data_IF_184793115381
#
_entry.id   IF_184793115381
#
_cell.length_a   1.000
_cell.length_b   1.000
_cell.length_c   1.000
_cell.angle_alpha   90.00
_cell.angle_beta   90.00
_cell.angle_gamma   90.00
#
_symmetry.space_group_name_H-M   'P 1'
#
loop_
_entity.id
_entity.type
_entity.pdbx_description
1 polymer ?
#
# COMPACT_ATOMS: atom_id res chain seq x y z
N UNK A 1 -26.50 5.20 -12.17
CA UNK A 1 -26.18 4.70 -10.85
C UNK A 1 -25.51 5.94 -10.18
N UNK A 2 -25.08 6.60 -10.55
CA UNK A 2 -24.49 8.26 -9.88
C UNK A 2 -25.60 8.95 -9.12
N UNK A 3 -26.46 9.11 -10.18
CA UNK A 3 -27.30 9.55 -9.62
C UNK A 3 -28.56 9.53 -8.74
N UNK A 4 -28.56 8.19 -8.65
CA UNK A 4 -29.03 7.09 -7.33
C UNK A 4 -28.14 7.52 -6.03
N UNK A 5 -26.33 7.43 -6.21
CA UNK A 5 -25.66 7.81 -5.16
C UNK A 5 -25.61 9.09 -4.53
N UNK A 6 -25.78 9.69 -5.38
CA UNK A 6 -25.56 11.28 -5.03
C UNK A 6 -26.79 11.83 -4.18
N UNK A 7 -27.80 11.67 -4.18
CA UNK A 7 -28.95 11.51 -3.48
C UNK A 7 -29.04 10.94 -2.03
N UNK A 8 -27.52 9.50 -2.00
CA UNK A 8 -27.39 9.11 -0.88
C UNK A 8 -26.37 9.76 -0.26
N UNK A 9 -25.38 9.87 -0.61
CA UNK A 9 -23.76 10.76 -0.34
C UNK A 9 -23.63 11.09 -1.49
N UNK A 10 -23.60 12.81 -1.64
CA UNK A 10 -23.18 13.75 -2.01
C UNK A 10 -21.65 13.58 -2.56
N UNK A 11 -20.61 13.41 -0.88
CA UNK A 11 -19.25 13.74 -0.81
C UNK A 11 -19.01 11.98 -1.79
N UNK A 12 -19.19 11.23 -1.43
CA UNK A 12 -18.96 10.08 -1.81
C UNK A 12 -18.76 9.74 -3.25
N UNK A 13 -20.16 10.28 -3.77
CA UNK A 13 -20.29 10.28 -5.06
C UNK A 13 -19.44 11.27 -6.18
N UNK A 14 -18.95 12.79 -5.30
CA UNK A 14 -18.25 13.71 -5.87
C UNK A 14 -16.49 12.92 -5.96
N UNK A 15 -16.28 12.18 -4.87
CA UNK A 15 -14.94 11.39 -4.74
C UNK A 15 -14.57 10.62 -6.02
N UNK A 16 -15.93 9.94 -6.23
CA UNK A 16 -15.64 8.47 -7.13
C UNK A 16 -15.39 9.33 -8.61
N UNK A 17 -16.28 10.26 -8.81
CA UNK A 17 -15.87 11.03 -10.22
C UNK A 17 -14.65 11.91 -10.35
N UNK A 18 -14.43 12.42 -9.16
CA UNK A 18 -12.90 12.73 -9.04
C UNK A 18 -11.67 11.68 -9.16
N UNK A 19 -12.29 10.38 -8.64
CA UNK A 19 -11.27 9.14 -8.56
C UNK A 19 -11.05 7.98 -9.97
N UNK A 20 -12.35 8.61 -11.08
CA UNK A 20 -12.52 7.55 -11.85
C UNK A 20 -11.37 7.53 -12.69
N UNK A 21 -10.28 8.10 -13.22
CA UNK A 21 -9.02 7.85 -13.73
C UNK A 21 -8.30 7.16 -12.88
N UNK A 22 -8.00 6.83 -11.53
CA UNK A 22 -7.38 6.78 -11.15
C UNK A 22 -7.92 5.12 -10.36
N UNK A 23 -9.27 4.80 -10.40
CA UNK A 23 -9.62 3.58 -9.68
C UNK A 23 -10.09 2.68 -11.22
N UNK A 24 -10.06 3.14 -12.45
CA UNK A 24 -9.78 2.75 -13.70
C UNK A 24 -8.28 2.31 -14.25
N UNK A 25 -7.26 2.87 -13.82
CA UNK A 25 -5.69 2.25 -13.98
C UNK A 25 -5.21 0.83 -14.13
N UNK A 26 -6.09 -0.26 -13.49
CA UNK A 26 -5.79 -1.19 -13.59
C UNK A 26 -6.34 -1.73 -14.56
N UNK A 27 -7.60 -1.36 -15.74
CA UNK A 27 -7.96 -1.55 -17.22
C UNK A 27 -5.90 -1.26 -17.84
N UNK A 28 -5.52 -0.81 -17.37
CA UNK A 28 -4.52 -0.85 -18.40
C UNK A 28 -3.22 -1.93 -18.35
N UNK A 29 -3.74 -2.73 -17.56
CA UNK A 29 -2.83 -3.91 -17.10
C UNK A 29 -3.34 -5.07 -17.60
N UNK A 30 -2.49 -6.18 -18.08
CA UNK A 30 -3.00 -7.66 -18.47
C UNK A 30 -4.38 -8.21 -17.45
N UNK A 31 -5.47 -8.55 -18.44
CA UNK A 31 -6.52 -9.35 -17.87
C UNK A 31 -5.93 -10.46 -16.58
N UNK A 32 -4.83 -10.96 -16.82
CA UNK A 32 -4.77 -12.11 -15.91
C UNK A 32 -4.19 -11.21 -14.47
N UNK A 33 -3.85 -9.88 -14.42
CA UNK A 33 -3.55 -9.43 -13.10
C UNK A 33 -4.15 -8.12 -12.59
N UNK A 34 -5.34 -8.26 -13.34
CA UNK A 34 -6.39 -7.13 -13.25
C UNK A 34 -7.32 -7.82 -11.53
N UNK A 35 -7.73 -9.07 -11.52
CA UNK A 35 -7.97 -9.46 -10.00
C UNK A 35 -7.80 -9.17 -8.93
N UNK A 36 -6.09 -9.05 -9.30
CA UNK A 36 -5.30 -8.38 -7.91
C UNK A 36 -5.47 -7.19 -8.10
N UNK A 37 -5.02 -6.27 -8.51
CA UNK A 37 -4.76 -4.78 -8.66
C UNK A 37 -6.66 -4.11 -8.71
N UNK A 38 -7.57 -4.78 -9.13
CA UNK A 38 -8.72 -3.90 -8.66
C UNK A 38 -9.29 -3.47 -7.43
N UNK A 39 -8.75 -4.37 -6.34
CA UNK A 39 -8.84 -4.84 -5.42
C UNK A 39 -7.42 -3.96 -4.32
N UNK A 40 -7.98 -3.82 -3.00
CA UNK A 40 -7.19 -3.69 -2.01
C UNK A 40 -6.90 -4.29 -1.06
N UNK A 41 -7.34 -5.81 -1.34
CA UNK A 41 -7.25 -7.06 -0.52
C UNK A 41 -5.31 -7.54 0.14
N UNK A 42 -4.57 -6.80 -1.13
CA UNK A 42 -3.47 -6.90 -0.62
C UNK A 42 -2.67 -6.06 0.56
N UNK A 43 -2.86 -5.40 0.37
CA UNK A 43 -2.43 -3.79 1.08
C UNK A 43 -3.58 -4.28 2.57
N UNK A 44 -4.88 -4.18 2.57
CA UNK A 44 -5.86 -4.78 3.59
C UNK A 44 -5.08 -5.80 4.32
N UNK A 45 -4.69 -6.83 3.78
CA UNK A 45 -4.32 -7.90 4.27
C UNK A 45 -2.44 -7.87 5.03
N UNK A 46 -1.81 -7.44 4.71
CA UNK A 46 -0.41 -6.50 5.00
C UNK A 46 -0.67 -5.61 5.73
N UNK A 47 -1.46 -4.84 5.96
CA UNK A 47 -2.17 -3.67 7.20
C UNK A 47 -2.66 -4.75 8.36
N UNK A 48 -3.32 -5.58 7.92
CA UNK A 48 -4.12 -6.46 9.23
C UNK A 48 -2.89 -7.45 10.00
N UNK A 49 -1.74 -8.03 9.53
CA UNK A 49 -0.36 -8.91 9.32
C UNK A 49 0.22 -7.50 10.48
N UNK A 50 0.26 -5.94 9.60
CA UNK A 50 1.34 -5.10 11.08
C UNK A 50 0.06 -4.90 12.09
N UNK A 51 -0.62 -4.69 11.80
CA UNK A 51 -1.75 -4.51 13.25
C UNK A 51 -1.46 -5.48 14.54
N UNK A 52 -1.51 -6.98 13.58
CA UNK A 52 -1.85 -7.95 14.31
C UNK A 52 -0.30 -8.13 15.06
N UNK A 53 0.76 -7.98 14.50
CA UNK A 53 2.16 -8.08 15.45
C UNK A 53 2.74 -6.95 16.39
N UNK A 54 2.27 -5.51 15.71
CA UNK A 54 2.09 -4.52 16.61
C UNK A 54 1.40 -4.10 17.55
N UNK A 55 0.43 -5.12 17.41
CA UNK A 55 -0.66 -5.29 19.07
C UNK A 55 0.12 -5.46 20.20
N UNK A 56 0.99 -6.88 19.78
CA UNK A 56 1.46 -7.40 21.27
C UNK A 56 2.53 -6.37 21.88
N UNK A 57 3.33 -5.95 21.28
CA UNK A 57 4.04 -4.43 21.78
C UNK A 57 3.36 -3.72 22.22
N UNK A 58 2.50 -2.91 21.81
CA UNK A 58 1.73 -2.36 22.63
C UNK A 58 2.42 -0.64 22.45
N UNK A 59 3.57 -0.31 22.78
CA UNK A 59 4.26 0.88 22.90
C UNK A 59 5.97 0.58 22.35
N UNK A 60 6.35 0.88 21.36
CA UNK A 60 7.92 1.00 20.98
C UNK A 60 8.72 1.09 21.52
N UNK A 61 9.73 0.57 22.20
CA UNK A 61 10.64 1.67 23.07
C UNK A 61 11.91 2.37 21.75
N UNK A 62 11.61 2.51 20.85
CA UNK A 62 12.37 2.79 19.64
C UNK A 62 12.01 3.27 18.64
N UNK A 63 12.08 3.75 17.30
CA UNK A 63 11.53 3.95 16.07
C UNK A 63 12.23 2.66 15.47
N UNK A 64 13.58 2.39 16.04
CA UNK A 64 14.52 1.00 15.03
C UNK A 64 13.87 0.07 15.46
N UNK A 65 13.49 -0.03 16.69
CA UNK A 65 12.55 -1.82 17.04
C UNK A 65 11.07 -1.65 16.23
N UNK A 66 10.64 -0.45 15.72
CA UNK A 66 9.37 -0.35 14.85
C UNK A 66 9.55 -1.28 13.82
N UNK A 67 10.54 -0.31 13.11
CA UNK A 67 10.89 -0.73 11.64
C UNK A 67 11.66 -1.80 11.32
N UNK A 68 12.44 -2.63 12.49
CA UNK A 68 12.73 -3.72 12.47
C UNK A 68 11.64 -4.72 12.01
N UNK A 69 10.76 -4.69 13.05
CA UNK A 69 9.39 -5.32 13.31
C UNK A 69 8.68 -5.31 11.69
N UNK A 70 7.66 -3.96 11.40
CA UNK A 70 7.60 -4.05 9.98
C UNK A 70 7.94 -4.74 8.96
N UNK A 71 9.61 -3.84 9.01
CA UNK A 71 10.15 -4.25 7.85
C UNK A 71 10.07 -6.26 7.71
N UNK A 72 10.38 -6.60 8.92
CA UNK A 72 10.26 -8.30 8.64
C UNK A 72 9.05 -8.38 8.43
N UNK A 73 7.75 -8.05 8.53
CA UNK A 73 6.27 -8.26 8.37
C UNK A 73 6.44 -8.13 6.87
N UNK A 74 6.46 -6.52 6.19
CA UNK A 74 6.91 -6.51 5.07
C UNK A 74 8.01 -7.77 4.07
N UNK A 75 9.39 -8.52 4.57
CA UNK A 75 10.01 -8.87 3.83
C UNK A 75 9.06 -10.07 3.58
N UNK A 76 8.84 -10.89 4.90
CA UNK A 76 8.08 -11.99 4.76
C UNK A 76 6.68 -12.06 3.79
N UNK A 77 6.17 -10.87 3.71
CA UNK A 77 5.11 -11.16 2.75
C UNK A 77 5.64 -11.05 1.02
N UNK A 78 6.70 -10.12 0.98
CA UNK A 78 7.56 -10.17 -0.14
C UNK A 78 7.68 -11.73 -0.86
N UNK A 79 8.30 -12.35 0.27
CA UNK A 79 8.72 -13.45 0.09
C UNK A 79 7.22 -14.56 -0.11
N UNK A 80 6.47 -14.65 0.33
CA UNK A 80 5.11 -15.14 -0.28
C UNK A 80 4.77 -14.73 -1.23
N UNK A 81 4.35 -13.56 -1.56
CA UNK A 81 4.29 -13.05 -2.74
C UNK A 81 5.20 -13.78 -4.37
N UNK A 82 6.61 -13.57 -3.84
CA UNK A 82 7.31 -14.26 -4.72
C UNK A 82 7.53 -15.76 -5.19
N UNK A 83 7.01 -16.57 -4.33
CA UNK A 83 6.69 -17.83 -4.38
C UNK A 83 5.31 -18.65 -5.00
N UNK A 84 4.34 -17.52 -4.69
CA UNK A 84 2.73 -17.78 -5.11
C UNK A 84 2.52 -17.91 -6.57
N UNK A 85 2.11 -18.88 -6.92
CA UNK A 85 1.85 -19.45 -8.23
C UNK A 85 0.74 -18.11 -9.09
N UNK A 86 1.83 -17.61 -10.17
CA UNK A 86 0.84 -16.78 -11.11
C UNK A 86 0.68 -15.32 -10.46
N UNK A 87 0.99 -15.07 -9.22
CA UNK A 87 0.92 -13.61 -8.53
C UNK A 87 1.92 -12.52 -9.45
N UNK A 88 1.17 -11.58 -10.31
CA UNK A 88 2.23 -11.27 -10.80
C UNK A 88 3.43 -11.20 -11.87
N UNK A 89 3.28 -11.99 -12.00
CA UNK A 89 4.50 -12.44 -12.61
C UNK A 89 4.99 -11.42 -14.06
N UNK A 90 6.41 -11.27 -13.68
CA UNK A 90 7.34 -9.89 -14.41
C UNK A 90 6.93 -10.13 -16.05
N UNK A 91 7.08 -11.74 -16.31
CA UNK A 91 7.00 -12.20 -17.45
C UNK A 91 5.43 -11.69 -18.67
N UNK A 92 4.69 -11.85 -17.89
CA UNK A 92 3.33 -11.83 -18.30
C UNK A 92 3.02 -10.03 -17.75
N UNK A 93 3.84 -8.89 -17.05
CA UNK A 93 3.68 -7.87 -17.20
C UNK A 93 4.44 -7.34 -18.46
N UNK A 94 4.09 -7.15 -19.34
CA UNK A 94 5.03 -6.94 -20.83
C UNK A 94 4.41 -5.46 -20.35
N UNK A 95 5.46 -4.49 -20.01
CA UNK A 95 5.57 -3.19 -20.39
C UNK A 95 6.88 -3.13 -21.29
N UNK A 96 6.25 -2.55 -22.69
CA UNK A 96 7.68 -2.67 -23.57
C UNK A 96 8.95 -1.83 -22.72
N UNK A 97 8.43 -0.64 -22.42
CA UNK A 97 9.34 0.00 -21.34
C UNK A 97 8.95 -0.62 -19.89
N UNK A 98 10.04 -0.82 -19.45
CA UNK A 98 9.84 -0.70 -17.85
C UNK A 98 9.78 0.78 -17.45
N UNK A 99 8.81 1.51 -16.91
CA UNK A 99 9.04 2.73 -16.43
C UNK A 99 10.27 2.80 -15.75
N UNK A 100 10.98 4.18 -16.12
CA UNK A 100 12.25 3.65 -15.03
C UNK A 100 11.67 4.26 -13.92
N UNK A 101 11.61 2.71 -12.78
CA UNK A 101 11.84 2.90 -11.76
C UNK A 101 12.89 4.04 -10.87
N UNK A 102 12.61 4.76 -10.79
CA UNK A 102 13.59 6.07 -10.17
C UNK A 102 14.06 5.18 -8.94
N UNK A 103 15.01 4.87 -8.68
CA UNK A 103 15.25 4.90 -7.71
C UNK A 103 15.43 4.89 -6.71
N UNK A 104 14.28 4.86 -5.55
CA UNK A 104 13.98 5.24 -4.35
C UNK A 104 15.52 6.37 -3.47
N UNK A 105 15.14 7.39 -4.50
CA UNK A 105 16.38 8.43 -4.11
C UNK A 105 16.95 8.58 -2.83
N UNK A 106 18.10 9.15 -2.07
CA UNK A 106 18.55 8.82 -0.85
C UNK A 106 17.67 10.11 0.00
N UNK A 107 16.97 10.98 -0.89
CA UNK A 107 16.22 11.84 -0.53
C UNK A 107 14.93 11.85 0.19
N UNK A 108 14.04 10.68 -1.00
CA UNK A 108 13.20 9.98 -0.54
C UNK A 108 13.06 9.17 0.49
N UNK A 109 14.08 8.52 0.32
CA UNK A 109 14.29 7.49 1.94
C UNK A 109 14.51 8.31 3.44
N UNK A 110 15.20 9.72 3.30
CA UNK A 110 15.31 10.61 3.96
C UNK A 110 13.79 11.53 4.11
N UNK A 111 13.27 11.75 3.39
CA UNK A 111 11.70 12.54 3.94
C UNK A 111 10.48 11.09 4.08
N UNK A 112 10.76 10.48 3.96
CA UNK A 112 10.09 9.06 4.46
C UNK A 112 10.61 8.85 5.76
N UNK A 113 11.48 8.86 6.20
CA UNK A 113 12.41 8.72 7.52
C UNK A 113 11.75 9.56 8.14
N UNK A 114 12.45 11.20 8.28
CA UNK A 114 11.90 12.46 8.70
C UNK A 114 10.17 12.52 8.84
N UNK A 115 9.15 11.65 8.37
CA UNK A 115 7.91 11.67 8.67
C UNK A 115 7.43 10.55 9.25
N UNK A 116 7.97 9.72 9.25
CA UNK A 116 7.90 8.38 10.41
C UNK A 116 8.46 8.86 11.45
N UNK A 117 9.98 9.49 11.73
CA UNK A 117 10.01 10.52 12.81
C UNK A 117 9.06 11.39 13.87
N UNK A 118 8.96 12.26 12.56
CA UNK A 118 7.46 13.13 12.79
C UNK A 118 6.27 12.34 13.57
N UNK A 119 5.68 11.43 13.01
CA UNK A 119 4.75 10.51 13.54
C UNK A 119 4.88 9.64 14.95
N UNK A 120 6.23 9.28 14.74
CA UNK A 120 6.52 8.53 15.87
C UNK A 120 6.52 9.41 17.67
N UNK A 121 7.38 10.67 17.23
CA UNK A 121 7.20 11.76 18.22
C UNK A 121 6.15 11.75 18.67
N UNK A 122 4.96 12.12 18.21
CA UNK A 122 3.90 12.52 18.05
C UNK A 122 2.88 11.38 18.67
N UNK A 123 3.37 10.40 18.25
CA UNK A 123 2.43 9.22 18.99
C UNK A 123 3.03 9.53 20.48
N UNK A 124 4.59 9.38 21.07
CA UNK A 124 5.17 9.11 22.53
C UNK A 124 4.46 10.36 22.73
N UNK A 125 4.42 11.89 21.91
CA UNK A 125 3.48 12.78 23.14
C UNK A 125 2.41 12.34 23.97
N UNK A 126 1.50 11.49 23.01
CA UNK A 126 0.17 11.34 23.65
C UNK A 126 -0.06 10.01 24.64
N UNK A 127 0.65 9.18 24.72
CA UNK A 127 0.62 8.32 25.28
C UNK A 127 1.51 8.35 26.54
#
# INVERSE_FOLDING_TARGET
>A
LYEVYEKIDPKGAHLLEESEPYVLTYLDFPKEHAHWIRTNNLCERLNKEIKKRTRVVGVFPSKQAMLRLVGAVCINQNEEWFVAPHFMDKHSLLFEERPKRESCTQETIDHLLQVIDSDFNACKEVA
#
